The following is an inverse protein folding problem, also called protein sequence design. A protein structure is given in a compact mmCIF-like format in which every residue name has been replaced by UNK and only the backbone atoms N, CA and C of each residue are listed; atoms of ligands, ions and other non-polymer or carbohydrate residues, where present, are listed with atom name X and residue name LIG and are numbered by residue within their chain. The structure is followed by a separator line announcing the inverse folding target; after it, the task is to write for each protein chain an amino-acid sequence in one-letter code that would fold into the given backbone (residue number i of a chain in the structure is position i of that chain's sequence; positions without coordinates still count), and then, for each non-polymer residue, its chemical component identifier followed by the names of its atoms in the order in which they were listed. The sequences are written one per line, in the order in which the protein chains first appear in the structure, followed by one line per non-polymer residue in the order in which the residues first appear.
data_IF_196658006107
#
_entry.id   IF_196658006107
#
_cell.length_a   1.000
_cell.length_b   1.000
_cell.length_c   1.000
_cell.angle_alpha   90.00
_cell.angle_beta   90.00
_cell.angle_gamma   90.00
#
_symmetry.space_group_name_H-M   'P 1'
#
loop_
_entity.id
_entity.type
_entity.pdbx_description
1 polymer ?
#
# COMPACT_ATOMS: atom_id res chain seq x y z
N UNK A 1 19.64 69.12 -12.92
CA UNK A 1 18.86 68.26 -11.32
C UNK A 1 18.61 66.55 -11.61
N UNK A 2 19.57 65.63 -11.90
CA UNK A 2 18.94 64.32 -11.82
C UNK A 2 18.39 63.61 -10.41
N UNK A 3 17.35 63.20 -11.17
CA UNK A 3 16.52 62.41 -10.20
C UNK A 3 16.71 61.16 -10.26
N UNK A 4 17.31 60.42 -8.87
CA UNK A 4 17.94 59.21 -8.54
C UNK A 4 16.62 58.53 -8.23
N UNK A 5 16.12 57.71 -9.03
CA UNK A 5 15.13 56.70 -8.56
C UNK A 5 15.47 55.53 -7.65
N UNK A 6 15.30 54.86 -6.40
CA UNK A 6 16.10 54.03 -5.16
C UNK A 6 15.24 53.06 -5.82
N UNK A 7 15.32 52.27 -5.80
CA UNK A 7 14.53 50.90 -6.47
C UNK A 7 14.44 49.93 -4.96
N UNK A 8 13.50 49.92 -4.32
CA UNK A 8 13.62 48.88 -2.94
C UNK A 8 13.01 47.84 -3.26
N UNK A 9 14.25 46.41 -3.56
CA UNK A 9 14.26 45.19 -3.53
C UNK A 9 13.65 44.92 -2.99
N UNK A 10 12.26 44.03 -2.52
CA UNK A 10 12.14 43.45 -1.15
C UNK A 10 12.16 41.63 -1.54
N UNK A 11 13.06 41.01 -1.31
CA UNK A 11 13.22 39.58 -1.17
C UNK A 11 12.42 39.17 -0.56
N UNK A 12 11.47 38.52 -1.06
CA UNK A 12 10.31 37.78 0.04
C UNK A 12 11.47 36.46 -0.04
N UNK A 13 12.31 36.13 0.81
CA UNK A 13 12.39 34.98 1.13
C UNK A 13 10.77 33.53 1.45
N UNK A 14 10.69 33.28 1.14
CA UNK A 14 9.83 32.33 1.29
C UNK A 14 10.56 30.80 2.10
N UNK A 15 10.45 31.00 3.55
CA UNK A 15 10.45 30.17 4.64
C UNK A 15 9.74 29.18 4.15
N UNK A 16 10.02 27.88 3.65
CA UNK A 16 9.76 26.62 3.37
C UNK A 16 9.69 26.05 4.40
N UNK A 17 9.02 25.78 5.50
CA UNK A 17 9.36 24.93 6.44
C UNK A 17 9.04 23.44 6.18
N UNK A 18 9.97 23.17 6.45
CA UNK A 18 9.80 21.54 6.20
C UNK A 18 8.88 20.58 7.47
N UNK A 19 8.01 20.68 7.32
CA UNK A 19 7.17 20.03 8.07
C UNK A 19 7.45 18.28 8.53
N UNK A 20 8.18 18.45 9.42
CA UNK A 20 8.72 16.78 9.68
C UNK A 20 7.49 16.23 10.08
N UNK A 21 7.50 14.90 9.22
CA UNK A 21 6.63 13.65 9.51
C UNK A 21 6.58 13.24 11.27
N UNK A 22 5.21 13.79 11.40
CA UNK A 22 4.94 13.31 12.95
C UNK A 22 4.69 11.75 12.35
N UNK A 23 4.83 11.30 13.80
CA UNK A 23 4.57 9.72 14.16
C UNK A 23 3.29 9.77 15.17
N UNK A 24 2.44 8.90 14.89
CA UNK A 24 0.73 8.73 15.78
C UNK A 24 0.69 7.23 16.12
N UNK A 25 0.43 7.30 17.52
CA UNK A 25 -0.92 6.07 17.99
C UNK A 25 -1.79 6.54 18.39
N UNK A 26 -2.38 7.14 17.49
CA UNK A 26 -3.66 7.71 17.88
C UNK A 26 -4.49 6.70 16.23
N UNK A 27 -5.69 5.93 16.73
CA UNK A 27 -5.95 5.30 15.82
C UNK A 27 -7.43 5.50 15.52
N UNK A 28 -7.95 6.82 16.38
CA UNK A 28 -9.35 7.04 16.59
C UNK A 28 -10.36 7.68 14.87
N UNK A 29 -9.39 7.46 13.82
CA UNK A 29 -9.61 7.93 12.86
C UNK A 29 -9.81 6.81 12.03
N UNK A 30 -9.08 5.68 12.26
CA UNK A 30 -9.31 4.54 11.73
C UNK A 30 -10.29 3.45 12.29
N UNK A 31 -10.66 2.49 11.06
CA UNK A 31 -12.22 1.52 11.39
C UNK A 31 -11.39 -0.23 10.56
N UNK A 32 -11.79 -0.78 11.30
CA UNK A 32 -11.29 -2.22 11.25
C UNK A 32 -12.14 -2.25 9.17
N UNK A 33 -11.84 -3.23 8.02
CA UNK A 33 -12.51 -3.31 7.25
C UNK A 33 -13.76 -4.37 7.30
N UNK A 34 -13.42 -4.93 7.94
CA UNK A 34 -14.74 -6.27 8.39
C UNK A 34 -15.67 -5.32 8.99
N UNK A 35 -15.84 -4.78 9.31
CA UNK A 35 -16.60 -3.37 9.85
C UNK A 35 -18.00 -2.70 9.20
N UNK A 36 -17.13 -2.95 7.28
CA UNK A 36 -18.25 -2.03 6.79
C UNK A 36 -18.42 -2.80 5.47
N UNK A 37 -17.02 -3.72 4.95
CA UNK A 37 -17.10 -4.54 3.60
C UNK A 37 -17.05 -6.03 4.50
N UNK A 38 -18.32 -7.30 5.04
CA UNK A 38 -18.64 -8.22 5.69
C UNK A 38 -18.31 -9.43 4.72
N UNK A 39 -18.38 -9.29 3.49
CA UNK A 39 -17.88 -10.22 2.66
C UNK A 39 -16.13 -10.12 2.69
N UNK A 40 -15.22 -9.11 2.81
CA UNK A 40 -13.99 -9.22 2.32
C UNK A 40 -13.56 -10.79 2.92
N UNK A 41 -12.44 -10.91 2.14
CA UNK A 41 -11.58 -12.33 2.95
C UNK A 41 -9.87 -11.57 3.15
N UNK A 42 -9.79 -12.34 3.87
CA UNK A 42 -8.35 -11.71 4.48
C UNK A 42 -7.36 -12.76 4.70
N UNK A 43 -5.91 -12.75 3.96
CA UNK A 43 -5.15 -13.54 3.61
C UNK A 43 -3.57 -12.39 4.65
N UNK A 44 -3.49 -11.95 5.76
CA UNK A 44 -2.45 -10.88 6.12
C UNK A 44 -1.57 -11.40 6.36
N UNK A 45 -0.72 -11.65 5.68
CA UNK A 45 0.82 -11.78 5.02
C UNK A 45 1.73 -11.50 6.41
N UNK A 46 1.68 -10.59 6.69
CA UNK A 46 2.05 -9.56 7.32
C UNK A 46 2.38 -10.21 9.15
N UNK A 47 0.97 -11.24 9.35
CA UNK A 47 0.61 -11.40 10.66
C UNK A 47 1.38 -13.08 10.92
N UNK A 48 1.52 -13.90 9.78
CA UNK A 48 2.30 -14.93 9.51
C UNK A 48 3.60 -14.91 9.08
N UNK A 49 4.31 -15.73 8.74
CA UNK A 49 5.35 -16.12 7.94
C UNK A 49 6.02 -16.21 6.31
N UNK A 50 4.29 -16.40 5.78
CA UNK A 50 4.27 -16.27 4.55
C UNK A 50 4.10 -15.05 3.93
N UNK A 51 5.33 -14.16 4.13
CA UNK A 51 6.19 -13.26 3.27
C UNK A 51 7.41 -13.23 2.91
N UNK A 52 7.61 -11.77 2.69
CA UNK A 52 9.00 -12.09 1.78
C UNK A 52 10.47 -12.06 2.75
N UNK A 53 9.76 -11.73 4.29
CA UNK A 53 10.62 -12.16 5.40
C UNK A 53 10.94 -13.27 5.96
N UNK A 54 10.07 -14.16 5.78
CA UNK A 54 9.98 -15.49 6.18
C UNK A 54 9.30 -15.85 7.90
N UNK A 55 9.13 -14.40 8.24
CA UNK A 55 8.89 -14.50 9.90
C UNK A 55 7.71 -13.14 9.65
N UNK A 56 6.90 -13.53 10.51
CA UNK A 56 5.85 -12.88 11.47
C UNK A 56 6.63 -11.45 11.33
N UNK A 57 5.40 -10.18 10.95
CA UNK A 57 5.99 -8.81 11.04
C UNK A 57 5.63 -8.11 12.73
N UNK A 58 6.74 -7.38 13.19
CA UNK A 58 6.38 -7.03 13.86
C UNK A 58 5.43 -5.68 13.72
N UNK A 59 4.37 -5.30 15.06
CA UNK A 59 3.58 -4.53 15.31
C UNK A 59 1.79 -5.44 14.31
N UNK A 60 2.00 -6.24 13.45
CA UNK A 60 0.82 -7.71 13.23
C UNK A 60 0.16 -8.29 14.48
N UNK A 61 -0.54 -8.10 15.23
CA UNK A 61 -0.88 -9.17 16.69
C UNK A 61 -2.32 -9.73 16.28
N UNK A 62 -3.12 -9.31 15.16
CA UNK A 62 -4.26 -10.08 14.65
C UNK A 62 -3.98 -10.39 13.12
N UNK A 63 -4.60 -10.74 12.30
CA UNK A 63 -4.92 -11.50 10.94
C UNK A 63 -5.84 -9.70 10.75
N UNK A 64 -6.35 -8.41 11.38
CA UNK A 64 -6.85 -7.88 11.15
C UNK A 64 -6.37 -6.78 9.48
N UNK A 65 -7.21 -5.77 9.39
CA UNK A 65 -6.95 -4.63 8.31
C UNK A 65 -7.76 -3.48 8.85
N UNK A 66 -7.22 -2.79 8.48
CA UNK A 66 -7.56 -1.29 9.17
C UNK A 66 -7.22 -0.23 8.38
N UNK A 67 -8.23 1.11 7.34
CA UNK A 67 -7.99 2.02 6.96
C UNK A 67 -8.41 3.68 7.61
N UNK A 68 -8.23 4.23 7.26
CA UNK A 68 -8.53 5.60 7.77
C UNK A 68 -10.29 5.46 7.40
N UNK A 69 -11.16 6.45 7.93
CA UNK A 69 -12.87 6.22 7.80
C UNK A 69 -12.69 6.57 6.49
N UNK A 70 -11.98 7.18 5.82
CA UNK A 70 -12.50 8.31 4.47
C UNK A 70 -12.15 6.87 3.10
N UNK A 71 -11.05 6.11 3.03
CA UNK A 71 -10.01 5.65 2.83
C UNK A 71 -11.29 3.93 2.97
N UNK A 72 -12.14 3.68 3.86
CA UNK A 72 -12.72 2.52 4.14
C UNK A 72 -14.10 2.79 3.05
N UNK A 73 -14.95 4.44 3.41
CA UNK A 73 -15.65 4.47 2.88
C UNK A 73 -15.87 4.77 0.98
N UNK A 74 -14.52 5.09 0.70
CA UNK A 74 -14.13 4.57 -0.84
C UNK A 74 -13.80 3.41 -0.95
N UNK A 75 -13.08 2.53 0.04
CA UNK A 75 -13.18 1.09 -0.58
C UNK A 75 -14.59 0.25 -0.21
N UNK A 76 -15.54 0.79 0.16
CA UNK A 76 -16.64 0.14 0.02
C UNK A 76 -17.43 0.30 -1.20
N UNK A 77 -17.18 1.32 -1.58
CA UNK A 77 -17.52 1.87 -2.88
C UNK A 77 -16.76 1.20 -3.98
N UNK A 78 -16.11 0.67 -3.98
CA UNK A 78 -14.93 -0.18 -4.52
C UNK A 78 -15.81 -1.78 -4.33
N UNK A 79 -16.01 -2.31 -3.75
CA UNK A 79 -16.21 -3.53 -3.46
C UNK A 79 -17.90 -3.88 -3.88
N UNK A 80 -18.96 -2.59 -3.57
CA UNK A 80 -19.85 -2.46 -3.80
C UNK A 80 -20.60 -2.96 -5.47
N UNK A 81 -19.08 -1.94 -6.41
CA UNK A 81 -19.29 -2.18 -7.69
C UNK A 81 -18.62 -3.34 -8.44
N UNK A 82 -17.69 -4.36 -7.34
CA UNK A 82 -17.19 -5.40 -7.55
C UNK A 82 -18.51 -6.63 -7.32
N UNK A 83 -18.71 -6.79 -6.28
CA UNK A 83 -20.11 -7.18 -5.80
C UNK A 83 -21.03 -7.94 -7.02
N UNK A 84 -21.42 -6.60 -7.85
CA UNK A 84 -22.24 -6.56 -8.35
C UNK A 84 -22.01 -7.20 -9.92
N UNK A 85 -20.38 -7.23 -10.29
CA UNK A 85 -19.65 -8.10 -10.99
C UNK A 85 -19.35 -9.37 -11.13
N UNK A 86 -19.57 -10.06 -9.93
CA UNK A 86 -19.44 -11.58 -8.87
C UNK A 86 -18.59 -11.54 -8.51
N UNK A 87 -17.52 -10.45 -8.35
CA UNK A 87 -16.23 -10.70 -7.48
C UNK A 87 -16.41 -10.41 -5.87
N UNK A 88 -15.54 -10.52 -5.19
CA UNK A 88 -15.52 -10.42 -3.48
C UNK A 88 -13.87 -9.51 -3.18
N UNK A 89 -13.61 -8.88 -2.38
CA UNK A 89 -12.28 -8.40 -2.45
C UNK A 89 -11.23 -9.50 -1.18
N UNK A 90 -9.79 -9.80 -1.89
CA UNK A 90 -9.74 -10.58 -0.94
C UNK A 90 -7.98 -9.60 -0.38
N UNK A 91 -7.69 -9.36 0.68
CA UNK A 91 -6.76 -8.51 1.15
C UNK A 91 -5.86 -8.81 2.37
N UNK A 92 -4.64 -8.75 1.46
CA UNK A 92 -3.22 -8.58 2.27
C UNK A 92 -2.19 -8.20 3.10
N UNK A 93 -2.49 -6.52 2.70
CA UNK A 93 -2.09 -5.73 3.69
C UNK A 93 -2.95 -4.13 3.68
N UNK A 94 -3.19 -3.48 4.63
CA UNK A 94 -3.73 -1.92 4.35
C UNK A 94 -3.17 -1.26 5.50
N UNK A 95 -3.65 -0.40 6.64
CA UNK A 95 -2.75 0.35 7.47
C UNK A 95 -1.44 -0.72 8.13
N UNK A 96 -0.19 -0.39 7.57
CA UNK A 96 0.82 -1.23 8.26
C UNK A 96 1.49 -0.23 9.06
N UNK A 97 1.63 -0.51 10.52
CA UNK A 97 2.62 0.08 11.52
C UNK A 97 3.86 0.29 11.01
N UNK A 98 4.56 1.84 11.53
CA UNK A 98 5.99 2.19 11.11
C UNK A 98 6.77 1.17 11.81
N UNK A 99 6.46 0.16 12.62
CA UNK A 99 7.47 -0.29 13.34
C UNK A 99 7.97 -1.73 12.64
N UNK A 100 6.70 -1.82 11.71
CA UNK A 100 6.08 -2.89 10.80
C UNK A 100 7.44 -2.76 9.64
N UNK A 101 7.91 -1.07 9.19
CA UNK A 101 8.67 -0.75 7.43
C UNK A 101 9.96 -0.82 8.47
N UNK A 102 9.58 -0.49 9.74
CA UNK A 102 11.24 -0.45 10.55
C UNK A 102 11.69 -1.91 10.27
N UNK A 103 11.11 -2.97 10.81
CA UNK A 103 11.16 -4.26 10.96
C UNK A 103 11.75 -5.23 9.17
N UNK A 104 11.33 -4.72 8.40
CA UNK A 104 11.54 -4.92 6.81
C UNK A 104 13.21 -4.05 6.60
N UNK A 105 13.14 -3.09 7.14
CA UNK A 105 14.33 -2.25 7.14
C UNK A 105 15.93 -3.26 7.86
N UNK A 106 15.12 -3.08 8.63
CA UNK A 106 16.07 -3.64 9.88
C UNK A 106 16.32 -5.23 9.04
N UNK A 107 15.72 -5.90 8.55
CA UNK A 107 15.30 -7.56 7.64
C UNK A 107 16.97 -7.43 6.60
N UNK A 108 16.42 -6.25 5.57
CA UNK A 108 17.14 -5.93 4.82
C UNK A 108 18.80 -5.74 5.14
N UNK A 109 18.93 -5.37 5.99
CA UNK A 109 19.96 -4.93 6.70
C UNK A 109 21.27 -6.15 7.32
N UNK A 110 20.35 -7.36 7.35
CA UNK A 110 20.94 -8.63 8.18
C UNK A 110 21.47 -9.27 7.79
N UNK A 111 22.78 -9.68 7.26
CA UNK A 111 23.18 -9.98 6.09
C UNK A 111 23.24 -12.33 6.83
N UNK A 112 22.35 -12.19 7.71
CA UNK A 112 22.43 -13.53 8.09
C UNK A 112 21.60 -13.90 7.66
N UNK A 113 19.93 -13.39 7.47
CA UNK A 113 19.05 -13.87 7.07
C UNK A 113 18.21 -13.41 5.52
N UNK A 114 18.07 -14.48 4.71
CA UNK A 114 17.67 -14.06 3.46
C UNK A 114 16.09 -14.07 3.64
N UNK A 115 15.41 -14.34 4.00
CA UNK A 115 14.09 -15.01 3.98
C UNK A 115 13.63 -15.75 3.22
N UNK A 116 12.57 -15.32 2.18
CA UNK A 116 11.93 -16.30 1.53
C UNK A 116 12.39 -15.90 0.11
N UNK A 117 13.02 -16.50 -0.74
CA UNK A 117 13.74 -16.23 -1.88
C UNK A 117 12.89 -16.41 -3.31
N UNK A 118 11.85 -16.91 -2.77
CA UNK A 118 10.33 -16.81 -3.68
C UNK A 118 9.94 -15.59 -4.25
N UNK A 119 9.71 -14.84 -2.92
CA UNK A 119 9.05 -13.44 -3.45
C UNK A 119 9.87 -12.44 -4.02
N UNK A 120 11.42 -13.03 -4.22
CA UNK A 120 12.45 -11.80 -5.07
C UNK A 120 13.27 -13.08 -6.01
N UNK A 121 13.23 -13.68 -6.69
CA UNK A 121 13.70 -14.85 -7.36
C UNK A 121 15.10 -14.14 -8.53
N UNK A 122 14.62 -12.99 -8.64
CA UNK A 122 15.69 -12.44 -9.39
C UNK A 122 16.74 -11.21 -9.37
N UNK A 123 16.30 -11.05 -7.62
CA UNK A 123 17.05 -9.92 -7.09
C UNK A 123 18.00 -10.46 -6.16
N UNK A 124 18.77 -9.74 -5.80
CA UNK A 124 19.70 -9.43 -4.40
C UNK A 124 19.12 -9.10 -3.26
N UNK A 125 18.39 -9.38 -2.00
CA UNK A 125 18.20 -8.83 -1.16
C UNK A 125 18.49 -7.64 -0.78
N UNK A 126 19.93 -6.76 -1.05
CA UNK A 126 20.40 -5.38 -1.40
C UNK A 126 19.78 -4.72 -2.18
N UNK A 127 18.97 -5.02 -3.00
CA UNK A 127 18.61 -4.51 -4.27
C UNK A 127 17.39 -3.83 -4.04
N UNK A 128 16.50 -4.58 -2.90
CA UNK A 128 14.88 -4.30 -2.65
C UNK A 128 15.04 -2.44 -2.36
N UNK A 129 15.40 -1.99 -1.72
CA UNK A 129 15.50 -0.46 -1.45
C UNK A 129 15.48 -0.20 -2.70
N UNK A 130 16.95 -0.21 -3.33
CA UNK A 130 17.49 0.59 -4.69
C UNK A 130 16.36 0.59 -5.61
N UNK A 131 15.84 -0.74 -5.33
CA UNK A 131 14.43 -1.08 -6.23
C UNK A 131 13.23 -0.23 -6.32
N UNK A 132 13.49 0.01 -5.20
CA UNK A 132 11.72 1.31 -4.83
C UNK A 132 11.22 -0.32 -4.67
N UNK A 133 11.26 -1.36 -4.07
CA UNK A 133 10.38 -1.99 -3.44
C UNK A 133 10.14 -2.17 -2.36
N UNK A 134 10.87 -1.77 -1.30
CA UNK A 134 10.69 -1.53 -0.12
C UNK A 134 11.33 0.05 0.46
N UNK A 135 10.08 0.86 1.14
CA UNK A 135 10.69 2.01 1.52
C UNK A 135 10.67 2.76 2.49
N UNK A 136 11.53 3.10 3.37
CA UNK A 136 11.94 3.52 4.59
C UNK A 136 10.72 4.04 5.62
N UNK A 137 9.65 4.67 4.29
CA UNK A 137 8.28 5.46 4.55
C UNK A 137 7.46 4.87 3.80
N UNK A 138 6.35 4.20 4.11
CA UNK A 138 5.08 3.77 3.40
C UNK A 138 3.98 4.26 3.23
N UNK A 139 3.25 4.62 2.08
CA UNK A 139 2.27 4.99 2.19
C UNK A 139 0.92 4.29 3.45
N UNK A 140 1.24 2.51 3.36
CA UNK A 140 0.28 1.64 3.83
C UNK A 140 0.71 2.50 5.58
N UNK A 141 1.17 3.31 5.91
CA UNK A 141 1.78 3.54 6.94
C UNK A 141 0.61 5.15 7.57
N UNK A 142 0.66 5.81 6.30
CA UNK A 142 -0.59 6.78 6.11
C UNK A 142 -2.00 6.52 6.57
N UNK A 143 -2.41 5.28 6.68
CA UNK A 143 -3.62 4.47 6.77
C UNK A 143 -4.52 4.53 5.70
N UNK A 144 -4.09 5.19 4.40
CA UNK A 144 -4.86 4.50 3.03
C UNK A 144 -4.60 4.77 2.30
N UNK A 145 -4.05 3.30 2.13
CA UNK A 145 -3.63 2.69 1.08
C UNK A 145 -3.70 1.28 1.88
N UNK A 146 -3.39 0.11 0.61
CA UNK A 146 -4.57 -0.84 0.01
C UNK A 146 -3.72 -2.30 -0.49
N UNK A 147 -3.29 -3.22 -0.07
CA UNK A 147 -3.09 -4.46 -1.01
C UNK A 147 -4.02 -5.12 -1.09
N UNK A 148 -4.46 -5.79 -2.17
CA UNK A 148 -5.95 -6.63 -1.98
C UNK A 148 -5.70 -7.07 -3.61
N UNK A 149 -6.80 -8.56 -3.75
CA UNK A 149 -7.14 -9.10 -4.95
C UNK A 149 -8.89 -9.43 -5.28
N UNK A 150 -8.54 -9.46 -6.10
CA UNK A 150 -10.44 -10.61 -6.32
C UNK A 150 -10.24 -12.08 -6.17
N UNK A 151 -11.34 -12.22 -5.33
CA UNK A 151 -12.24 -13.89 -5.80
C UNK A 151 -13.12 -13.84 -6.26
N UNK A 152 -14.17 -14.87 -6.67
CA UNK A 152 -15.06 -15.14 -6.83
C UNK A 152 -15.79 -15.08 -5.80
N UNK A 153 -17.00 -15.40 -6.40
CA UNK A 153 -18.06 -15.91 -4.93
C UNK A 153 -18.16 -16.68 -4.25
N UNK A 154 -17.26 -17.48 -4.65
CA UNK A 154 -17.41 -19.23 -4.72
C UNK A 154 -15.98 -19.15 -3.40
N UNK A 155 -14.89 -18.19 -3.28
CA UNK A 155 -13.98 -17.72 -2.87
C UNK A 155 -12.41 -18.56 -3.57
N UNK A 156 -13.04 -19.07 -4.98
CA UNK A 156 -11.86 -19.16 -5.78
C UNK A 156 -11.07 -18.11 -6.12
N UNK A 157 -9.82 -18.41 -6.36
CA UNK A 157 -9.22 -17.14 -6.22
C UNK A 157 -9.64 -16.43 -8.45
N UNK A 158 -8.97 -15.18 -8.33
CA UNK A 158 -8.86 -14.37 -9.90
C UNK A 158 -7.92 -14.72 -10.29
N UNK A 159 -6.99 -15.01 -11.71
CA UNK A 159 -5.53 -15.61 -12.29
C UNK A 159 -5.38 -13.54 -12.44
N UNK A 160 -4.17 -13.39 -11.89
CA UNK A 160 -3.60 -11.59 -11.91
C UNK A 160 -2.39 -11.79 -12.41
N UNK A 161 -2.05 -13.30 -12.89
CA UNK A 161 -0.95 -13.74 -13.51
C UNK A 161 0.45 -13.38 -12.76
N UNK A 162 0.14 -12.82 -11.40
CA UNK A 162 1.60 -13.00 -10.14
C UNK A 162 0.78 -12.90 -8.84
N UNK A 163 1.78 -12.75 -7.84
CA UNK A 163 1.40 -13.16 -6.43
C UNK A 163 1.72 -11.69 -5.67
N UNK A 164 1.10 -11.29 -4.49
CA UNK A 164 1.67 -10.24 -3.70
C UNK A 164 2.84 -10.55 -3.28
N UNK A 165 3.50 -9.14 -3.27
CA UNK A 165 4.71 -9.11 -2.89
C UNK A 165 6.26 -9.97 -3.49
N UNK A 166 5.69 -10.21 -4.88
CA UNK A 166 6.80 -10.78 -6.04
C UNK A 166 7.45 -9.41 -6.16
N UNK A 167 8.79 -9.59 -6.23
CA UNK A 167 9.49 -8.51 -6.58
C UNK A 167 10.04 -9.09 -8.06
N UNK A 168 9.04 -8.67 -9.10
CA UNK A 168 9.35 -8.90 -10.31
C UNK A 168 8.87 -7.90 -11.61
N UNK A 169 9.24 -8.03 -12.52
CA UNK A 169 8.16 -7.23 -13.50
C UNK A 169 7.19 -7.75 -13.71
N UNK A 170 6.77 -8.96 -13.88
CA UNK A 170 5.50 -9.46 -13.58
C UNK A 170 4.49 -8.65 -12.72
N UNK A 171 4.62 -8.08 -11.35
CA UNK A 171 3.96 -7.53 -11.08
C UNK A 171 3.74 -6.07 -11.25
N UNK A 172 4.48 -5.22 -12.28
CA UNK A 172 4.03 -4.19 -12.89
C UNK A 172 2.83 -4.43 -13.19
N UNK A 173 1.97 -3.38 -13.45
CA UNK A 173 0.50 -3.11 -14.11
C UNK A 173 0.65 -2.79 -15.38
N UNK A 174 1.70 -2.59 -16.58
CA UNK A 174 2.19 -2.70 -17.44
C UNK A 174 2.71 -3.75 -18.10
N UNK A 175 2.83 -4.67 -17.39
CA UNK A 175 3.96 -6.24 -17.78
C UNK A 175 2.81 -6.84 -18.94
N UNK A 176 3.89 -6.88 -20.29
CA UNK A 176 3.03 -6.88 -21.78
C UNK A 176 2.78 -8.42 -21.67
N UNK A 177 3.20 -9.57 -21.09
CA UNK A 177 3.20 -11.07 -21.03
C UNK A 177 2.35 -11.59 -20.46
N UNK A 178 1.61 -10.93 -19.94
CA UNK A 178 -0.04 -11.20 -19.25
C UNK A 178 -0.36 -12.11 -20.77
N UNK A 179 -1.33 -13.03 -19.89
CA UNK A 179 -2.61 -13.69 -21.02
C UNK A 179 -3.50 -12.56 -20.92
N UNK A 180 -4.77 -12.32 -22.05
CA UNK A 180 -5.56 -11.68 -22.15
C UNK A 180 -6.65 -12.04 -21.08
N UNK A 181 -6.58 -12.89 -20.42
CA UNK A 181 -7.63 -12.99 -19.47
C UNK A 181 -6.88 -11.98 -18.01
N UNK A 182 -5.41 -12.75 -17.83
CA UNK A 182 -4.68 -11.91 -16.73
C UNK A 182 -5.16 -10.24 -16.88
N UNK A 183 -4.69 -9.78 -17.94
CA UNK A 183 -5.21 -8.37 -18.11
C UNK A 183 -6.12 -7.99 -18.02
N UNK A 184 -7.35 -8.35 -18.21
CA UNK A 184 -8.85 -8.41 -18.03
C UNK A 184 -9.20 -8.09 -16.86
N UNK A 185 -8.66 -9.77 -16.25
CA UNK A 185 -8.68 -9.47 -14.35
C UNK A 185 -7.75 -8.19 -13.53
N UNK A 186 -7.15 -7.88 -13.83
CA UNK A 186 -5.79 -6.50 -13.57
C UNK A 186 -7.05 -5.62 -13.78
N UNK A 187 -7.27 -5.43 -14.97
CA UNK A 187 -8.54 -4.38 -15.47
C UNK A 187 -9.77 -3.92 -14.88
N UNK A 188 -10.47 -5.38 -14.44
CA UNK A 188 -11.58 -5.10 -13.36
C UNK A 188 -11.18 -4.24 -11.73
N UNK A 189 -9.90 -4.78 -11.27
CA UNK A 189 -9.67 -4.49 -10.38
C UNK A 189 -9.78 -3.20 -9.72
N UNK A 190 -8.48 -2.60 -11.12
CA UNK A 190 -7.72 -1.09 -11.23
C UNK A 190 -9.05 0.04 -11.43
N UNK A 191 -9.99 -0.57 -12.57
CA UNK A 191 -11.42 0.48 -12.84
C UNK A 191 -12.26 0.89 -11.36
N UNK A 192 -12.36 -0.51 -11.10
CA UNK A 192 -12.91 -0.31 -9.37
C UNK A 192 -12.70 0.54 -8.26
N UNK A 193 -11.25 0.42 -8.48
CA UNK A 193 -10.26 1.29 -7.97
C UNK A 193 -10.07 2.76 -8.03
N UNK A 194 -9.42 2.94 -8.98
CA UNK A 194 -9.74 4.21 -9.59
C UNK A 194 -11.31 4.77 -9.49
N UNK A 195 -12.23 4.34 -10.01
CA UNK A 195 -13.61 4.44 -9.95
C UNK A 195 -13.95 5.12 -8.44
N UNK A 196 -13.63 4.41 -7.45
CA UNK A 196 -13.70 4.49 -6.09
C UNK A 196 -13.13 5.84 -5.47
N UNK A 197 -12.01 6.01 -6.12
CA UNK A 197 -10.88 7.69 -6.31
C UNK A 197 -9.19 7.30 -5.72
N UNK A 198 -9.39 6.02 -5.67
CA UNK A 198 -7.68 4.99 -5.40
C UNK A 198 -6.91 5.19 -6.63
N UNK A 199 -5.70 5.40 -6.19
CA UNK A 199 -4.68 5.55 -7.54
C UNK A 199 -3.42 4.62 -7.27
N UNK A 200 -3.09 3.53 -8.02
CA UNK A 200 -2.60 2.42 -8.49
C UNK A 200 -1.10 2.90 -8.35
N UNK A 201 -0.10 2.33 -8.69
CA UNK A 201 1.43 2.70 -8.81
C UNK A 201 2.07 1.60 -10.00
N UNK A 202 3.27 2.23 -10.33
CA UNK A 202 3.96 1.45 -11.78
C UNK A 202 4.38 0.08 -11.08
N UNK A 203 4.91 -0.08 -10.37
CA UNK A 203 5.16 -1.56 -9.75
C UNK A 203 4.82 -2.68 -9.21
N UNK A 204 3.51 -2.11 -8.72
CA UNK A 204 2.31 -3.04 -8.09
C UNK A 204 1.37 -3.38 -8.59
N UNK A 205 0.84 -4.38 -9.19
CA UNK A 205 -0.71 -4.11 -9.48
C UNK A 205 -1.92 -4.50 -8.25
N UNK A 206 -1.24 -4.84 -7.46
CA UNK A 206 -2.43 -4.78 -6.12
C UNK A 206 -2.42 -3.58 -5.28
N UNK A 207 -1.41 -2.75 -5.52
CA UNK A 207 -1.13 -1.68 -4.34
C UNK A 207 -2.07 -0.35 -4.85
N UNK A 208 -2.91 0.22 -4.55
CA UNK A 208 -4.11 1.56 -4.42
C UNK A 208 -3.72 2.40 -3.14
N UNK A 209 -4.09 3.83 -3.63
CA UNK A 209 -3.70 4.66 -2.27
C UNK A 209 -5.10 5.29 -2.83
N UNK A 210 -6.02 6.14 -1.15
CA UNK A 210 -6.50 7.46 -2.05
C UNK A 210 -6.29 8.19 -2.17
N UNK A 211 -6.52 9.14 -3.65
CA UNK A 211 -6.00 10.03 -3.87
C UNK A 211 -5.76 11.50 -2.97
N UNK A 212 -7.00 11.48 -2.19
CA UNK A 212 -6.86 12.84 -1.12
C UNK A 212 -7.24 11.90 0.17
N UNK A 213 -5.81 11.62 0.46
CA UNK A 213 -5.61 11.08 1.75
C UNK A 213 -5.49 12.08 2.66
N UNK A 214 -6.64 11.41 3.93
CA UNK A 214 -6.64 12.68 5.06
C UNK A 214 -5.21 12.82 5.65
N UNK A 215 -4.21 12.18 5.82
CA UNK A 215 -3.11 12.33 6.95
C UNK A 215 -1.52 12.33 5.67
N UNK A 216 -1.68 12.79 4.75
CA UNK A 216 -0.36 12.81 3.79
C UNK A 216 1.07 12.65 4.51
N UNK A 217 1.04 13.48 5.51
CA UNK A 217 2.37 13.99 6.10
C UNK A 217 2.69 13.19 7.33
N UNK A 218 1.53 11.88 8.32
CA UNK A 218 1.59 11.39 9.66
C UNK A 218 1.39 10.10 9.34
N UNK A 219 2.37 9.57 9.93
CA UNK A 219 2.72 8.33 10.04
C UNK A 219 2.56 7.58 11.57
N UNK A 220 1.53 6.71 11.41
CA UNK A 220 0.86 5.86 12.54
C UNK A 220 1.69 4.56 13.07
N UNK A 221 1.87 4.33 14.09
CA UNK A 221 2.27 3.36 14.66
C UNK A 221 1.96 2.25 15.57
N UNK A 222 0.12 2.72 15.54
CA UNK A 222 -0.48 1.64 16.66
C UNK A 222 -0.08 0.40 16.06
N UNK A 223 -0.16 -0.70 16.91
CA UNK A 223 -0.65 -2.02 16.72
C UNK A 223 -1.70 -2.80 15.47
N UNK A 224 -1.71 -3.70 14.76
CA UNK A 224 -3.08 -4.17 14.10
C UNK A 224 -3.32 -4.99 15.15
N UNK A 225 -4.51 -5.10 15.52
CA UNK A 225 -5.04 -6.22 16.85
C UNK A 225 -6.58 -6.38 16.35
#
# INVERSE_FOLDING_TARGET
MKKVLLILLILFSSIQTSIASQISNDKSDFAPISTVIDDAAYDIRYYSSNNFTGNKINGYKAPNAYMTKEALAALKKAADDLRNQGYRLLIWDSYRPQKAVDNFVAWINNPNDDGDKTFYPCLKKSDLIKGNYIARKSGHTRGSTIDLTLIKKDGSFVDMGGTFDLFSEISHPDYNKLTAEQKKNRKILHDAMVKAGFKGISSEWWHYTLKNEPFPDTYFNFDVE
#
